data_IF_445648702031
#
_entry.id   IF_445648702031
#
_cell.length_a   1.000
_cell.length_b   1.000
_cell.length_c   1.000
_cell.angle_alpha   90.00
_cell.angle_beta   90.00
_cell.angle_gamma   90.00
#
_symmetry.space_group_name_H-M   'P 1'
#
loop_
_entity.id
_entity.type
_entity.pdbx_description
1 polymer ?
#
# COMPACT_ATOMS: atom_id res chain seq x y z
N UNK A 1 15.49 -15.50 21.16
CA UNK A 1 15.17 -15.12 20.13
C UNK A 1 15.89 -15.25 18.80
N UNK A 2 15.76 -15.91 17.80
CA UNK A 2 14.67 -17.20 17.23
C UNK A 2 15.33 -16.58 15.61
N UNK A 3 15.65 -17.38 15.05
CA UNK A 3 16.24 -17.86 14.46
C UNK A 3 15.14 -17.64 12.92
N UNK A 4 13.76 -17.66 13.05
CA UNK A 4 12.66 -17.70 11.92
C UNK A 4 12.79 -15.84 12.08
N UNK A 5 13.02 -14.63 12.43
CA UNK A 5 13.32 -13.82 12.55
C UNK A 5 13.80 -13.06 11.80
N UNK A 6 15.05 -13.72 11.41
CA UNK A 6 16.08 -13.79 10.85
C UNK A 6 16.10 -13.72 9.50
N UNK A 7 15.40 -14.98 8.97
CA UNK A 7 15.13 -15.24 7.59
C UNK A 7 13.94 -14.68 6.71
N UNK A 8 13.28 -14.28 8.13
CA UNK A 8 11.91 -13.17 7.04
C UNK A 8 12.67 -11.91 7.15
N UNK A 9 13.80 -11.31 7.95
CA UNK A 9 13.89 -10.10 7.78
C UNK A 9 14.81 -10.38 6.31
N UNK A 10 16.14 -11.44 6.04
CA UNK A 10 16.51 -11.94 5.62
C UNK A 10 15.53 -11.77 3.79
N UNK A 11 14.99 -12.63 3.72
CA UNK A 11 14.17 -12.58 2.76
C UNK A 11 13.36 -11.35 2.00
N UNK A 12 13.14 -10.56 3.08
CA UNK A 12 12.42 -9.46 2.90
C UNK A 12 13.70 -8.47 2.40
N UNK A 13 14.43 -7.90 2.92
CA UNK A 13 15.64 -7.60 2.11
C UNK A 13 15.98 -7.86 0.95
N UNK A 14 16.40 -9.11 0.88
CA UNK A 14 16.40 -9.66 -0.30
C UNK A 14 15.52 -9.28 -1.64
N UNK A 15 14.04 -9.76 -1.08
CA UNK A 15 13.08 -8.91 -2.09
C UNK A 15 13.50 -7.67 -2.35
N UNK A 16 13.53 -6.72 -1.36
CA UNK A 16 13.58 -4.99 -1.53
C UNK A 16 14.91 -4.61 -2.68
N UNK A 17 16.16 -5.66 -2.59
CA UNK A 17 17.06 -5.81 -3.22
C UNK A 17 17.42 -6.37 -4.10
N UNK A 18 16.62 -7.18 -4.95
CA UNK A 18 15.88 -7.96 -6.20
C UNK A 18 15.29 -6.86 -6.63
N UNK A 19 14.23 -6.60 -6.32
CA UNK A 19 12.99 -5.31 -7.03
C UNK A 19 13.46 -4.23 -7.09
N UNK A 20 14.31 -3.38 -6.21
CA UNK A 20 14.33 -2.39 -5.94
C UNK A 20 16.10 -1.81 -5.80
N UNK A 21 16.84 -1.90 -6.28
CA UNK A 21 17.97 -1.91 -6.92
C UNK A 21 18.68 -0.61 -5.73
N UNK A 22 17.75 0.30 -6.01
CA UNK A 22 18.20 1.99 -5.38
C UNK A 22 17.03 2.07 -4.16
N UNK A 23 16.79 3.27 -3.52
CA UNK A 23 16.11 3.67 -2.46
C UNK A 23 15.11 4.27 -3.62
N UNK A 24 15.62 5.40 -4.58
CA UNK A 24 14.98 5.65 -5.35
C UNK A 24 13.94 5.12 -6.17
N UNK A 25 14.53 3.82 -6.54
CA UNK A 25 13.46 2.57 -7.07
C UNK A 25 12.37 1.71 -6.09
N UNK A 26 12.44 1.54 -5.06
CA UNK A 26 11.77 1.81 -4.00
C UNK A 26 10.35 2.77 -3.69
N UNK A 27 10.89 4.05 -3.61
CA UNK A 27 9.76 5.58 -4.30
C UNK A 27 8.46 5.14 -5.09
N UNK A 28 9.81 5.06 -6.24
CA UNK A 28 9.03 5.04 -7.64
C UNK A 28 8.30 3.80 -8.00
N UNK A 29 8.29 2.89 -7.35
CA UNK A 29 7.52 1.55 -7.30
C UNK A 29 6.21 1.73 -6.15
N UNK A 30 6.43 2.15 -5.01
CA UNK A 30 5.31 2.42 -4.38
C UNK A 30 4.30 3.81 -4.43
N UNK A 31 4.60 4.67 -5.22
CA UNK A 31 4.46 5.65 -5.99
C UNK A 31 3.15 5.07 -7.30
N UNK A 32 4.21 4.02 -8.38
CA UNK A 32 3.37 3.29 -9.40
C UNK A 32 2.70 2.30 -9.20
N UNK A 33 2.71 1.91 -7.68
CA UNK A 33 1.35 0.83 -7.25
C UNK A 33 0.26 1.68 -6.82
N UNK A 34 0.57 2.92 -6.10
CA UNK A 34 -0.24 3.50 -5.55
C UNK A 34 -1.62 4.28 -6.61
N UNK A 35 -1.09 4.91 -7.72
CA UNK A 35 -1.27 5.28 -9.17
C UNK A 35 -2.40 3.83 -9.97
N UNK A 36 -1.88 3.22 -9.91
CA UNK A 36 -2.13 1.85 -10.55
C UNK A 36 -3.28 1.37 -9.67
N UNK A 37 -3.41 1.45 -8.42
CA UNK A 37 -4.80 0.83 -7.92
C UNK A 37 -5.68 1.72 -7.70
N UNK A 38 -5.57 3.29 -7.57
CA UNK A 38 -6.73 4.37 -7.72
C UNK A 38 -7.31 3.88 -9.11
N UNK A 39 -5.96 3.78 -10.12
CA UNK A 39 -6.83 3.96 -11.82
C UNK A 39 -7.60 2.54 -11.80
N UNK A 40 -7.31 1.29 -11.24
CA UNK A 40 -8.08 0.66 -11.35
C UNK A 40 -9.38 -0.16 -10.32
N UNK A 41 -9.30 0.94 -9.51
CA UNK A 41 -10.37 1.59 -8.76
C UNK A 41 -11.69 2.31 -9.59
N UNK A 42 -11.01 3.30 -10.05
CA UNK A 42 -11.85 4.24 -11.09
C UNK A 42 -12.15 3.41 -12.06
N UNK A 43 -11.53 2.72 -12.65
CA UNK A 43 -12.18 1.40 -13.88
C UNK A 43 -12.97 1.13 -13.50
N UNK A 44 -13.05 0.05 -12.14
CA UNK A 44 -14.30 -0.38 -11.50
C UNK A 44 -15.47 0.61 -11.23
N UNK A 45 -15.33 1.56 -10.77
CA UNK A 45 -16.30 2.60 -10.56
C UNK A 45 -17.35 2.81 -12.18
N UNK A 46 -16.18 3.18 -12.99
CA UNK A 46 -17.10 3.00 -14.21
C UNK A 46 -17.81 2.02 -14.73
N UNK A 47 -17.10 0.91 -14.96
CA UNK A 47 -17.86 -0.74 -14.97
C UNK A 47 -19.27 -1.11 -13.99
N UNK A 48 -19.23 -0.18 -12.40
CA UNK A 48 -20.14 -0.95 -11.30
C UNK A 48 -20.78 0.94 -11.11
N UNK A 49 -22.08 1.03 -12.10
CA UNK A 49 -22.24 2.71 -11.85
C UNK A 49 -23.07 2.16 -10.25
N UNK A 50 -23.84 1.15 -9.61
CA UNK A 50 -24.33 0.89 -8.50
C UNK A 50 -23.43 1.22 -7.26
N UNK A 51 -22.38 0.62 -7.85
CA UNK A 51 -21.44 1.00 -6.47
C UNK A 51 -19.84 1.94 -6.67
N UNK A 52 -20.20 3.11 -7.79
CA UNK A 52 -19.59 4.10 -7.99
C UNK A 52 -19.07 5.33 -6.91
N UNK A 53 -19.82 4.87 -6.14
CA UNK A 53 -19.56 5.96 -5.19
C UNK A 53 -18.56 5.68 -4.43
N UNK A 54 -18.73 4.09 -3.68
CA UNK A 54 -17.58 3.83 -2.81
C UNK A 54 -16.54 3.29 -3.64
N UNK A 55 -16.64 2.99 -4.81
CA UNK A 55 -15.14 2.72 -6.02
C UNK A 55 -14.35 3.83 -5.92
N UNK A 56 -14.93 5.14 -5.98
CA UNK A 56 -14.36 6.32 -6.38
C UNK A 56 -13.74 7.00 -5.03
N UNK A 57 -14.64 6.83 -3.80
CA UNK A 57 -13.57 7.27 -2.64
C UNK A 57 -12.19 6.21 -2.42
N UNK A 58 -12.56 4.74 -2.53
CA UNK A 58 -11.15 3.97 -3.08
C UNK A 58 -10.62 4.26 -3.67
N UNK A 59 -10.32 5.08 -5.02
CA UNK A 59 -9.75 5.69 -6.10
C UNK A 59 -9.29 6.60 -5.42
N UNK A 60 -9.72 7.41 -4.93
CA UNK A 60 -9.47 8.77 -3.46
C UNK A 60 -8.27 8.51 -2.82
N UNK A 61 -8.51 8.03 -2.02
CA UNK A 61 -8.13 6.98 -0.77
C UNK A 61 -6.00 6.79 -1.48
N UNK A 62 -6.25 5.49 -2.32
CA UNK A 62 -5.52 5.02 -3.10
C UNK A 62 -4.50 6.60 -3.76
N UNK A 63 -5.11 7.05 -4.06
CA UNK A 63 -4.47 8.20 -4.77
C UNK A 63 -3.77 9.62 -3.32
N UNK A 64 -4.17 9.49 -2.37
CA UNK A 64 -3.57 10.34 -1.67
C UNK A 64 -2.96 9.74 -1.12
N UNK A 65 -2.31 8.17 -1.24
CA UNK A 65 -1.23 7.39 -0.63
C UNK A 65 0.13 7.93 -1.22
N UNK A 66 -0.25 7.94 -2.57
CA UNK A 66 0.78 9.24 -3.45
C UNK A 66 1.66 10.51 -2.01
N UNK A 67 0.66 10.94 -1.48
CA UNK A 67 0.99 12.12 -1.00
C UNK A 67 2.69 11.91 -0.08
N UNK A 68 2.43 10.73 1.01
CA UNK A 68 2.74 10.24 1.75
C UNK A 68 4.24 9.09 1.11
N UNK A 69 3.58 8.89 0.41
CA UNK A 69 4.95 7.46 -0.20
C UNK A 69 6.23 8.25 -0.86
N UNK A 70 6.21 9.66 -0.61
CA UNK A 70 7.75 10.36 -0.87
C UNK A 70 8.84 10.16 -0.22
N UNK A 71 8.75 8.97 0.36
CA UNK A 71 10.12 8.37 0.97
C UNK A 71 10.99 9.70 2.02
N UNK A 72 11.11 10.82 2.22
CA UNK A 72 11.59 11.44 2.99
C UNK A 72 11.84 11.53 4.42
N UNK A 73 10.69 10.40 4.69
CA UNK A 73 10.65 10.56 5.80
C UNK A 73 11.85 9.11 6.48
N UNK A 74 12.69 8.24 4.97
CA UNK A 74 13.89 7.80 5.91
C UNK A 74 14.36 9.03 6.59
N UNK A 75 15.26 9.62 5.60
CA UNK A 75 16.36 10.50 6.48
C UNK A 75 15.70 11.56 7.70
N UNK A 76 13.71 11.75 7.81
CA UNK A 76 13.66 12.08 8.77
C UNK A 76 12.87 11.80 9.68
N UNK A 77 13.67 10.13 9.89
CA UNK A 77 12.89 9.00 11.06
C UNK A 77 11.02 8.92 10.77
N UNK A 78 10.37 9.13 9.87
CA UNK A 78 9.15 9.37 9.87
C UNK A 78 8.13 8.58 8.75
N UNK A 79 9.40 7.70 8.11
CA UNK A 79 9.03 6.57 6.88
C UNK A 79 8.13 5.30 7.76
N UNK A 80 8.02 5.25 9.09
CA UNK A 80 7.22 3.98 9.48
C UNK A 80 5.68 4.45 9.69
N UNK A 81 5.86 6.36 9.92
CA UNK A 81 4.39 6.87 9.98
C UNK A 81 3.73 7.22 8.21
N UNK A 82 4.90 7.49 7.64
CA UNK A 82 4.06 6.88 5.62
C UNK A 82 3.69 5.74 5.37
N UNK A 83 4.54 4.49 5.59
CA UNK A 83 3.63 3.36 5.25
C UNK A 83 2.56 3.48 6.12
N UNK A 84 2.55 3.94 7.75
CA UNK A 84 1.46 3.41 8.12
C UNK A 84 0.26 4.26 7.56
N UNK A 85 0.03 5.73 7.09
CA UNK A 85 -0.61 6.20 6.58
C UNK A 85 -1.13 5.13 5.19
N UNK A 86 -0.51 4.92 4.16
CA UNK A 86 -0.74 3.98 3.10
C UNK A 86 -1.70 2.69 3.46
N UNK A 87 -1.26 2.26 4.41
CA UNK A 87 -2.29 1.43 5.07
C UNK A 87 -3.35 1.34 5.51
N UNK A 88 -3.78 2.55 6.40
CA UNK A 88 -4.59 3.20 6.54
C UNK A 88 -5.74 3.55 5.44
N UNK A 89 -4.72 4.16 4.31
CA UNK A 89 -5.72 4.66 2.87
C UNK A 89 -6.74 3.19 2.64
N UNK A 90 -5.84 2.24 2.81
CA UNK A 90 -6.53 0.69 2.23
C UNK A 90 -7.52 0.12 3.45
N UNK A 91 -7.75 0.32 4.40
CA UNK A 91 -8.52 0.79 5.86
C UNK A 91 -9.69 1.33 5.34
N UNK A 92 -9.74 2.41 5.27
CA UNK A 92 -10.88 3.39 4.29
C UNK A 92 -11.13 3.13 3.03
N UNK A 93 -10.84 2.56 2.33
CA UNK A 93 -11.00 1.65 1.28
C UNK A 93 -12.23 0.78 1.48
N UNK A 94 -11.58 -0.29 2.65
CA UNK A 94 -12.56 -1.13 3.18
C UNK A 94 -13.85 -1.13 3.83
N UNK A 95 -13.62 0.04 4.24
CA UNK A 95 -15.09 0.74 4.98
C UNK A 95 -15.80 1.33 4.15
N UNK A 96 -15.39 1.81 2.95
CA UNK A 96 -16.29 2.61 2.34
C UNK A 96 -16.97 1.13 1.02
N UNK A 97 -16.36 0.23 0.98
CA UNK A 97 -16.76 -0.88 0.11
C UNK A 97 -18.04 -1.57 1.26
N UNK A 98 -17.43 -1.60 1.99
CA UNK A 98 -18.78 -2.27 3.72
C UNK A 98 -19.89 -1.44 3.62
N UNK A 99 -19.75 0.21 3.68
CA UNK A 99 -20.35 0.41 3.63
C UNK A 99 -21.72 1.11 2.71
N UNK A 100 -21.09 0.64 1.69
CA UNK A 100 -22.14 0.57 0.25
C UNK A 100 -22.02 -0.75 0.04
N UNK A 101 -22.33 -1.73 1.01
CA UNK A 101 -22.36 -2.96 0.60
C UNK A 101 -21.79 -3.65 -0.77
N UNK A 102 -21.04 -3.58 -1.13
CA UNK A 102 -20.05 -3.88 -2.20
C UNK A 102 -19.21 -4.71 -1.50
N UNK A 103 -19.46 -5.90 -2.68
CA UNK A 103 -18.55 -7.14 -2.72
C UNK A 103 -18.41 -7.43 -4.19
N UNK A 104 -16.52 -6.93 -4.46
CA UNK A 104 -16.37 -7.32 -5.87
C UNK A 104 -14.66 -7.89 -5.12
N UNK A 105 -14.84 -9.34 -5.77
CA UNK A 105 -13.67 -10.23 -5.29
C UNK A 105 -12.21 -9.32 -5.74
N UNK A 106 -11.88 -8.81 -7.31
CA UNK A 106 -11.00 -8.12 -7.54
C UNK A 106 -10.93 -6.92 -6.57
N UNK A 107 -12.09 -6.38 -6.09
CA UNK A 107 -11.55 -4.87 -5.64
C UNK A 107 -10.88 -5.68 -4.21
N UNK A 108 -11.42 -6.14 -3.26
CA UNK A 108 -10.87 -7.19 -1.98
C UNK A 108 -9.27 -7.96 -2.41
N UNK A 109 -9.18 -8.63 -3.51
CA UNK A 109 -7.60 -8.99 -3.82
C UNK A 109 -7.10 -8.19 -3.88
N UNK A 110 -6.77 -6.50 -4.75
CA UNK A 110 -6.28 -5.28 -4.87
C UNK A 110 -5.97 -4.75 -3.55
N UNK A 111 -6.89 -4.79 -2.42
CA UNK A 111 -6.53 -4.30 -1.09
C UNK A 111 -5.78 -5.43 -0.64
N UNK A 112 -6.01 -6.55 -0.39
CA UNK A 112 -5.14 -7.97 0.65
C UNK A 112 -3.47 -7.43 -0.29
N UNK A 113 -3.62 -7.34 -1.53
CA UNK A 113 -2.32 -7.56 -2.18
C UNK A 113 -1.52 -6.16 -1.83
N UNK A 114 -1.88 -4.52 -2.28
CA UNK A 114 -2.01 -3.67 -1.20
C UNK A 114 -1.64 -3.67 0.67
N UNK A 115 -2.15 -4.15 1.25
CA UNK A 115 -1.93 -4.26 2.47
C UNK A 115 -0.38 -5.19 2.92
N UNK A 116 -0.56 -6.17 2.01
CA UNK A 116 0.65 -7.00 2.18
C UNK A 116 1.81 -6.36 2.26
N UNK A 117 2.25 -6.03 0.57
CA UNK A 117 2.82 -5.17 0.51
C UNK A 117 3.73 -3.55 1.24
N UNK A 118 2.58 -2.98 1.83
CA UNK A 118 2.83 -1.96 2.90
C UNK A 118 3.07 -2.62 4.56
N UNK A 119 2.62 -3.85 4.70
CA UNK A 119 2.80 -4.49 5.71
C UNK A 119 3.95 -5.41 6.20
N UNK A 120 4.76 -5.66 5.12
CA UNK A 120 5.91 -5.80 4.96
C UNK A 120 7.06 -4.53 4.71
N UNK A 121 6.97 -3.59 4.11
CA UNK A 121 7.44 -2.56 4.04
C UNK A 121 7.47 -1.79 5.62
N UNK A 122 6.34 -1.69 6.34
CA UNK A 122 6.37 -1.42 7.22
C UNK A 122 7.44 -2.19 8.69
N UNK A 123 7.30 -3.21 8.83
CA UNK A 123 7.82 -4.04 9.67
C UNK A 123 9.83 -3.90 9.06
N UNK A 124 10.13 -3.65 8.18
CA UNK A 124 11.38 -3.39 7.33
C UNK A 124 11.75 -2.13 7.53
N UNK A 125 10.87 -1.03 7.72
CA UNK A 125 11.28 0.52 8.22
C UNK A 125 11.27 0.11 9.34
N UNK A 126 10.78 -0.29 10.56
CA UNK A 126 10.82 0.02 12.01
C UNK A 126 12.04 -0.96 12.44
N UNK A 127 12.48 -1.96 11.52
CA UNK A 127 13.66 -2.43 11.90
C UNK A 127 15.01 -1.73 11.55
N UNK A 128 14.70 -0.59 11.13
CA UNK A 128 15.53 0.38 10.30
C UNK A 128 15.67 1.57 11.16
N UNK A 129 14.82 1.89 11.48
CA UNK A 129 14.69 3.49 12.41
C UNK A 129 15.04 2.85 13.86
N UNK A 130 14.81 1.70 14.62
CA UNK A 130 15.02 1.37 15.83
C UNK A 130 16.55 0.78 15.99
#
# INVERSE_FOLDING_TARGET
MGSKNLTLIFAIVLFLFLNFPSRTQASVGALVNAIATSNFFTGLANTNPASKQALVLCATYFKEAVTFLNLKGLEEGSASLDVHYALDQAGYCETALSTGHVHIASATDRIQKWKSVFSAAYAAVITLEN
#
